data_IF_802514901279
#
_entry.id   IF_802514901279
#
_cell.length_a   1.000
_cell.length_b   1.000
_cell.length_c   1.000
_cell.angle_alpha   90.00
_cell.angle_beta   90.00
_cell.angle_gamma   90.00
#
_symmetry.space_group_name_H-M   'P 1'
#
loop_
_entity.id
_entity.type
_entity.pdbx_description
1 polymer ?
#
# COMPACT_ATOMS: atom_id res chain seq x y z
N UNK A 1 26.79 -6.86 38.95
CA UNK A 1 26.81 -6.37 40.24
C UNK A 1 25.77 -5.46 40.83
N UNK A 2 24.79 -6.03 41.81
CA UNK A 2 23.69 -5.28 42.55
C UNK A 2 24.57 -5.49 43.81
N UNK A 3 24.99 -4.12 44.30
CA UNK A 3 24.81 -3.89 45.92
C UNK A 3 24.33 -1.87 46.11
N UNK A 4 23.85 -1.93 47.36
CA UNK A 4 22.90 -1.07 48.02
C UNK A 4 23.11 -0.12 48.82
N UNK A 5 21.71 0.90 49.05
CA UNK A 5 21.01 0.92 50.57
C UNK A 5 21.81 2.34 51.12
N UNK A 6 21.34 3.46 51.40
CA UNK A 6 21.04 4.30 52.36
C UNK A 6 19.95 4.91 52.79
N UNK A 7 18.55 5.06 52.61
CA UNK A 7 18.18 6.06 54.38
C UNK A 7 18.32 7.59 54.04
N UNK A 8 16.89 8.08 54.10
CA UNK A 8 16.09 8.79 54.93
C UNK A 8 15.04 8.56 55.30
N UNK A 9 13.93 8.80 55.98
CA UNK A 9 12.85 9.26 56.64
C UNK A 9 12.28 10.74 56.44
N UNK A 10 10.79 11.16 56.59
CA UNK A 10 10.29 12.02 57.41
C UNK A 10 8.80 11.70 56.91
N UNK A 11 8.05 11.92 58.35
CA UNK A 11 6.86 12.12 59.19
C UNK A 11 5.90 12.13 58.22
N UNK A 12 4.91 11.72 58.27
CA UNK A 12 3.62 12.11 58.07
C UNK A 12 2.88 13.79 58.93
N UNK A 13 1.84 14.15 58.40
CA UNK A 13 0.66 14.28 58.98
C UNK A 13 -0.73 14.30 57.89
N UNK A 14 -1.80 13.69 58.61
CA UNK A 14 -2.65 14.40 58.30
C UNK A 14 -3.43 14.53 57.26
N UNK A 15 -4.57 13.39 56.44
CA UNK A 15 -5.78 13.35 56.23
C UNK A 15 -6.05 14.58 55.47
N UNK A 16 -5.74 14.88 54.56
CA UNK A 16 -6.86 15.65 53.42
C UNK A 16 -8.13 14.80 53.07
N UNK A 17 -9.19 14.61 53.84
CA UNK A 17 -10.56 14.05 53.93
C UNK A 17 -11.18 14.31 52.45
N UNK A 18 -11.30 13.42 51.64
CA UNK A 18 -11.70 13.95 50.06
C UNK A 18 -13.46 13.75 50.31
N UNK A 19 -13.38 14.87 49.92
CA UNK A 19 -15.41 15.38 50.17
C UNK A 19 -15.58 14.55 48.35
N UNK A 20 -16.10 12.99 48.70
CA UNK A 20 -17.34 12.93 47.41
C UNK A 20 -18.10 14.04 47.51
N UNK A 21 -18.43 14.48 46.41
CA UNK A 21 -19.47 15.42 45.61
C UNK A 21 -20.11 14.05 45.27
N UNK A 22 -21.54 13.94 46.42
CA UNK A 22 -22.45 12.76 45.58
C UNK A 22 -23.28 13.68 44.77
N UNK A 23 -23.12 13.70 43.04
CA UNK A 23 -24.10 13.87 42.72
C UNK A 23 -25.54 13.25 42.83
N UNK A 24 -26.36 14.54 43.45
CA UNK A 24 -28.00 13.89 43.65
C UNK A 24 -28.63 13.34 41.81
N UNK A 25 -28.46 12.16 41.44
CA UNK A 25 -29.08 11.82 40.54
C UNK A 25 -30.48 12.00 40.54
N UNK A 26 -31.12 13.06 39.85
CA UNK A 26 -32.89 13.35 39.45
C UNK A 26 -33.17 11.80 38.56
N UNK A 27 -33.60 11.33 39.10
CA UNK A 27 -34.51 9.98 38.18
C UNK A 27 -35.92 10.84 37.48
N UNK A 28 -35.16 11.33 36.41
CA UNK A 28 -36.92 11.69 35.53
C UNK A 28 -37.01 10.32 34.36
N UNK A 29 -38.21 9.91 34.99
CA UNK A 29 -38.80 8.70 33.58
C UNK A 29 -39.18 9.10 32.47
N UNK A 30 -38.62 8.70 31.38
CA UNK A 30 -39.48 8.48 30.19
C UNK A 30 -38.87 7.24 29.19
N UNK A 31 -39.04 6.22 30.45
CA UNK A 31 -38.89 4.89 29.49
C UNK A 31 -39.22 4.10 28.10
N UNK A 32 -40.00 5.10 27.68
CA UNK A 32 -40.19 5.17 25.97
C UNK A 32 -39.78 5.46 24.83
N UNK A 33 -38.39 6.97 25.29
CA UNK A 33 -37.87 7.56 24.42
C UNK A 33 -36.59 7.04 24.55
N UNK A 34 -35.91 6.23 25.24
CA UNK A 34 -34.84 5.64 25.89
C UNK A 34 -34.68 4.00 24.81
N UNK A 35 -35.91 3.41 24.31
CA UNK A 35 -35.80 2.04 23.83
C UNK A 35 -36.09 2.20 22.43
N UNK A 36 -36.58 3.48 21.84
CA UNK A 36 -36.54 4.00 20.30
C UNK A 36 -35.38 4.93 20.11
N UNK A 37 -34.18 5.43 20.95
CA UNK A 37 -33.11 5.78 20.72
C UNK A 37 -32.40 4.47 20.51
N UNK A 38 -32.24 3.59 21.52
CA UNK A 38 -31.30 2.19 20.84
C UNK A 38 -31.55 1.42 20.70
N UNK A 39 -32.29 1.35 19.84
CA UNK A 39 -33.25 0.97 18.48
C UNK A 39 -32.81 1.72 16.64
N UNK A 40 -32.56 2.62 17.62
CA UNK A 40 -32.21 3.77 16.08
C UNK A 40 -30.63 4.04 16.26
N UNK A 41 -30.00 3.84 17.35
CA UNK A 41 -28.96 3.45 17.09
C UNK A 41 -28.26 2.08 16.67
N UNK A 42 -28.78 1.23 17.43
CA UNK A 42 -28.45 -0.16 16.17
C UNK A 42 -28.82 0.06 15.48
N UNK A 43 -29.83 0.37 14.63
CA UNK A 43 -30.27 0.58 12.85
C UNK A 43 -29.00 1.24 12.34
N UNK A 44 -28.67 2.44 13.13
CA UNK A 44 -27.61 3.35 12.63
C UNK A 44 -26.17 2.33 12.47
N UNK A 45 -26.15 1.61 13.40
CA UNK A 45 -25.58 1.01 13.20
C UNK A 45 -24.61 -0.10 12.85
N UNK A 46 -25.80 -0.68 12.07
CA UNK A 46 -26.00 -2.23 11.38
C UNK A 46 -25.78 -1.55 10.26
N UNK A 47 -26.41 -0.43 9.41
CA UNK A 47 -26.07 0.33 8.21
C UNK A 47 -24.81 0.40 8.07
N UNK A 48 -23.73 1.04 9.01
CA UNK A 48 -22.45 1.32 8.55
C UNK A 48 -21.30 0.28 9.05
N UNK A 49 -21.91 -1.70 9.23
CA UNK A 49 -21.08 -2.00 8.82
C UNK A 49 -20.91 -2.53 7.64
N UNK A 50 -20.15 -2.02 6.67
CA UNK A 50 -19.52 -2.46 5.38
C UNK A 50 -18.63 -3.77 5.47
N UNK A 51 -18.99 -5.15 5.28
CA UNK A 51 -18.13 -6.22 4.99
C UNK A 51 -16.49 -5.64 4.24
N UNK A 52 -15.31 -5.76 4.66
CA UNK A 52 -14.31 -5.58 4.02
C UNK A 52 -14.65 -7.11 3.40
N UNK A 53 -14.92 -6.87 2.05
CA UNK A 53 -14.40 -7.29 0.94
C UNK A 53 -13.02 -6.74 0.72
N UNK A 54 -12.11 -8.04 1.01
CA UNK A 54 -10.80 -7.66 0.61
C UNK A 54 -10.96 -8.24 -0.98
N UNK A 55 -9.99 -6.87 -2.04
CA UNK A 55 -10.15 -6.71 -2.98
C UNK A 55 -9.45 -8.38 -3.56
N UNK A 56 -10.05 -8.25 -4.72
CA UNK A 56 -8.62 -9.51 -5.51
C UNK A 56 -7.29 -9.03 -5.20
N UNK A 57 -6.61 -10.40 -5.16
CA UNK A 57 -5.37 -9.96 -4.85
C UNK A 57 -4.41 -9.15 -6.12
N UNK A 58 -3.42 -8.52 -5.66
CA UNK A 58 -2.97 -7.00 -6.62
C UNK A 58 -1.86 -8.47 -7.57
N UNK A 59 -1.90 -8.26 -8.96
CA UNK A 59 -1.13 -8.89 -10.04
C UNK A 59 0.23 -8.51 -9.36
N UNK A 60 1.09 -9.40 -9.44
CA UNK A 60 2.54 -9.10 -9.75
C UNK A 60 3.02 -8.91 -11.17
N UNK A 61 3.87 -7.78 -10.81
CA UNK A 61 4.35 -7.22 -12.35
C UNK A 61 5.36 -7.87 -12.46
N UNK A 62 6.21 -8.03 -13.80
CA UNK A 62 7.73 -8.76 -13.66
C UNK A 62 8.14 -8.06 -15.10
N UNK A 63 8.84 -7.46 -15.26
CA UNK A 63 9.36 -6.28 -16.36
C UNK A 63 10.83 -7.34 -16.71
N UNK A 64 11.15 -7.67 -17.57
CA UNK A 64 12.36 -8.19 -18.34
C UNK A 64 12.50 -7.29 -19.41
N UNK A 65 13.94 -6.91 -19.24
CA UNK A 65 14.32 -6.06 -20.39
C UNK A 65 15.88 -6.69 -20.74
N UNK A 66 15.82 -6.77 -22.07
CA UNK A 66 17.09 -7.41 -22.66
C UNK A 66 18.01 -5.90 -23.42
N UNK A 67 18.88 -5.65 -23.44
CA UNK A 67 19.91 -4.77 -23.95
C UNK A 67 20.50 -5.15 -25.14
N UNK A 68 20.49 -4.42 -25.67
CA UNK A 68 20.90 -4.81 -27.47
C UNK A 68 20.40 -5.89 -28.39
N UNK A 69 19.74 -6.36 -27.73
CA UNK A 69 18.75 -7.24 -28.92
C UNK A 69 17.59 -6.94 -29.97
N UNK A 70 17.90 -7.37 -31.04
CA UNK A 70 16.98 -6.70 -32.18
C UNK A 70 16.28 -7.98 -32.15
N UNK A 71 15.02 -7.34 -33.03
CA UNK A 71 14.07 -7.71 -33.51
C UNK A 71 14.07 -9.55 -33.87
N UNK A 72 15.21 -9.68 -34.77
CA UNK A 72 15.27 -10.90 -35.80
C UNK A 72 15.83 -12.03 -34.41
N UNK A 73 16.17 -11.79 -33.23
CA UNK A 73 17.12 -12.34 -32.45
C UNK A 73 16.13 -13.68 -31.57
N UNK A 74 14.68 -13.21 -31.67
CA UNK A 74 13.70 -14.32 -31.35
C UNK A 74 13.40 -14.76 -32.23
N UNK A 75 13.66 -16.35 -32.27
CA UNK A 75 12.43 -17.41 -32.34
C UNK A 75 10.88 -16.86 -33.38
N UNK A 76 10.16 -16.21 -32.21
CA UNK A 76 8.82 -16.20 -32.36
C UNK A 76 8.60 -15.08 -33.28
N UNK A 77 9.73 -14.13 -33.51
CA UNK A 77 9.59 -13.05 -34.88
C UNK A 77 9.68 -13.81 -35.57
N UNK A 78 10.55 -15.04 -35.85
CA UNK A 78 11.42 -15.16 -37.27
C UNK A 78 12.97 -15.08 -37.24
N UNK A 79 13.14 -15.10 -35.98
CA UNK A 79 14.62 -15.23 -35.78
C UNK A 79 15.53 -16.99 -36.04
N UNK A 80 16.64 -17.26 -36.38
CA UNK A 80 17.38 -17.73 -36.52
C UNK A 80 18.48 -18.36 -35.41
N UNK A 81 17.86 -18.05 -33.87
CA UNK A 81 18.40 -18.24 -32.41
C UNK A 81 17.24 -19.09 -31.93
N UNK A 82 17.63 -20.08 -31.62
CA UNK A 82 16.91 -21.18 -30.90
C UNK A 82 16.63 -20.82 -29.83
N UNK A 83 15.32 -19.61 -29.15
CA UNK A 83 14.60 -19.40 -27.96
C UNK A 83 13.47 -19.82 -27.47
N UNK A 84 13.69 -21.43 -26.78
CA UNK A 84 12.20 -21.96 -26.64
C UNK A 84 11.45 -21.50 -25.64
N UNK A 85 12.31 -20.65 -24.45
CA UNK A 85 11.41 -20.20 -23.32
C UNK A 85 10.79 -18.79 -23.59
N UNK A 86 11.17 -17.84 -24.40
CA UNK A 86 10.74 -16.69 -25.02
C UNK A 86 9.45 -16.92 -26.29
N UNK A 87 9.84 -18.07 -26.90
CA UNK A 87 8.85 -18.62 -28.06
C UNK A 87 7.60 -19.06 -27.11
N UNK A 88 7.53 -19.71 -26.04
CA UNK A 88 6.90 -20.19 -25.03
C UNK A 88 5.44 -19.07 -24.86
N UNK A 89 6.47 -18.14 -23.80
CA UNK A 89 6.32 -16.86 -23.53
C UNK A 89 5.13 -16.09 -24.71
N UNK A 90 5.69 -16.23 -26.05
CA UNK A 90 5.35 -15.34 -26.80
C UNK A 90 3.74 -16.18 -27.72
N UNK A 91 3.87 -17.60 -27.32
CA UNK A 91 2.55 -18.26 -27.90
C UNK A 91 1.63 -18.33 -27.13
N UNK A 92 2.12 -18.11 -25.41
CA UNK A 92 0.76 -18.34 -24.51
C UNK A 92 0.23 -16.80 -24.00
N UNK A 93 1.00 -15.97 -24.86
CA UNK A 93 0.43 -14.52 -24.33
C UNK A 93 0.53 -13.50 -25.61
N UNK A 94 0.83 -12.08 -25.56
CA UNK A 94 0.46 -11.12 -26.42
C UNK A 94 1.87 -10.97 -26.87
N UNK A 95 2.23 -10.67 -28.62
CA UNK A 95 3.27 -10.47 -29.25
C UNK A 95 3.15 -8.59 -30.18
N UNK A 96 4.31 -8.06 -29.98
CA UNK A 96 3.58 -6.42 -31.09
C UNK A 96 5.17 -6.80 -31.87
N UNK A 97 4.03 -6.37 -32.94
CA UNK A 97 5.29 -7.05 -34.41
C UNK A 97 6.03 -5.26 -34.39
N UNK A 98 5.01 -4.22 -33.84
CA UNK A 98 5.05 -2.45 -33.84
C UNK A 98 5.52 -2.17 -32.69
N UNK A 99 6.80 -2.38 -32.33
CA UNK A 99 6.95 -1.85 -30.59
C UNK A 99 8.73 -1.15 -31.21
N UNK A 100 8.59 0.48 -30.77
CA UNK A 100 9.76 1.22 -31.35
C UNK A 100 10.36 1.48 -29.87
N UNK A 101 11.97 1.43 -30.24
CA UNK A 101 12.72 2.17 -28.80
C UNK A 101 13.41 4.03 -29.49
N UNK A 102 13.78 4.08 -28.70
CA UNK A 102 14.79 5.66 -28.86
C UNK A 102 15.80 5.27 -29.18
N UNK A 103 16.32 4.36 -30.21
CA UNK A 103 17.89 4.04 -30.60
C UNK A 103 18.94 3.88 -30.44
N UNK A 104 18.79 4.24 -28.51
CA UNK A 104 19.86 4.00 -27.41
C UNK A 104 19.29 3.75 -25.97
N UNK A 105 20.06 3.10 -25.24
CA UNK A 105 19.92 2.55 -24.09
C UNK A 105 19.66 3.50 -22.89
N UNK A 106 20.44 4.54 -22.80
CA UNK A 106 19.74 5.84 -21.91
C UNK A 106 18.61 6.20 -21.92
N UNK A 107 18.38 6.94 -23.11
CA UNK A 107 16.67 7.36 -23.55
C UNK A 107 15.72 6.20 -23.49
N UNK A 108 16.05 4.92 -23.83
CA UNK A 108 14.75 3.84 -23.83
C UNK A 108 14.56 3.53 -22.41
N UNK A 109 15.70 3.76 -21.56
CA UNK A 109 15.42 2.95 -19.82
C UNK A 109 14.87 4.50 -19.57
N UNK A 110 14.93 5.46 -19.65
CA UNK A 110 14.30 7.00 -19.31
C UNK A 110 13.10 7.15 -19.77
N UNK A 111 12.81 6.47 -21.03
CA UNK A 111 11.27 6.01 -21.26
C UNK A 111 10.23 5.22 -20.55
N UNK A 112 10.88 4.28 -20.24
CA UNK A 112 10.48 2.87 -19.41
C UNK A 112 9.87 3.16 -17.79
N UNK A 113 10.64 4.11 -17.60
CA UNK A 113 10.97 4.55 -15.86
C UNK A 113 10.19 5.27 -15.38
N UNK A 114 10.26 6.64 -16.68
CA UNK A 114 9.26 7.69 -16.38
C UNK A 114 7.71 7.88 -17.18
N UNK A 115 7.56 6.91 -17.85
CA UNK A 115 6.56 7.28 -19.03
C UNK A 115 6.34 8.46 -19.65
N UNK A 116 7.83 9.07 -20.10
CA UNK A 116 8.00 10.27 -20.67
C UNK A 116 9.03 10.71 -21.93
N UNK A 117 8.26 10.85 -22.70
CA UNK A 117 9.28 11.54 -24.03
C UNK A 117 10.67 11.79 -23.80
N UNK A 118 12.08 11.19 -24.57
CA UNK A 118 13.23 11.30 -24.05
C UNK A 118 13.60 12.91 -23.66
N UNK A 119 13.39 13.94 -24.19
CA UNK A 119 13.22 15.16 -24.47
C UNK A 119 12.83 15.65 -22.93
N UNK A 120 11.59 15.13 -22.71
CA UNK A 120 10.71 15.78 -21.28
C UNK A 120 11.70 15.01 -19.95
N UNK A 121 12.44 14.19 -20.48
CA UNK A 121 13.25 13.09 -19.08
C UNK A 121 14.50 13.55 -19.05
N UNK A 122 14.71 14.93 -19.62
CA UNK A 122 16.20 15.46 -19.77
C UNK A 122 17.45 14.39 -20.03
N UNK A 123 16.83 13.66 -21.13
CA UNK A 123 17.85 12.27 -21.11
C UNK A 123 17.79 12.42 -23.03
N UNK A 124 18.09 13.52 -23.75
CA UNK A 124 17.74 14.10 -25.15
C UNK A 124 19.41 13.15 -25.90
N UNK A 125 20.16 13.05 -24.62
CA UNK A 125 21.66 12.45 -25.81
C UNK A 125 21.91 12.13 -24.53
N UNK A 126 23.26 10.98 -25.41
CA UNK A 126 23.75 10.07 -24.21
C UNK A 126 24.73 11.17 -23.50
N UNK A 127 24.27 10.90 -22.51
CA UNK A 127 25.00 12.04 -20.99
C UNK A 127 26.66 11.49 -21.53
N UNK A 128 27.72 12.24 -21.83
CA UNK A 128 28.95 12.34 -21.52
C UNK A 128 29.73 12.28 -20.72
#
# INVERSE_FOLDING_TARGET
MRRPATGTTRSRPSSCRARTFRSRSRSGKSSGVTLIRAFLAALTLATFAKPAVAGPPKPNIVVILADDMGFSDIGCYGGEIHTPNLDRLGGGGLRFTQFYNTGRCCPTRACLLTGLYPHQAGIGHMME
#
